data_IF_820949173688
#
_entry.id   IF_820949173688
#
_cell.length_a   1.000
_cell.length_b   1.000
_cell.length_c   1.000
_cell.angle_alpha   90.00
_cell.angle_beta   90.00
_cell.angle_gamma   90.00
#
_symmetry.space_group_name_H-M   'P 1'
#
loop_
_entity.id
_entity.type
_entity.pdbx_description
1 polymer ?
#
# COMPACT_ATOMS: atom_id res chain seq x y z
N UNK A 1 60.91 -17.89 24.73
CA UNK A 1 60.34 -17.52 23.41
C UNK A 1 58.90 -18.74 23.83
N UNK A 2 58.72 -19.31 24.82
CA UNK A 2 57.93 -20.14 24.55
C UNK A 2 56.66 -19.44 25.41
N UNK A 3 56.75 -18.69 26.80
CA UNK A 3 56.00 -17.86 27.33
C UNK A 3 55.71 -16.69 26.30
N UNK A 4 56.26 -16.40 25.72
CA UNK A 4 56.29 -14.51 24.64
C UNK A 4 54.94 -15.67 23.63
N UNK A 5 55.58 -17.04 23.32
CA UNK A 5 54.50 -17.38 22.28
C UNK A 5 52.85 -17.57 22.74
N UNK A 6 52.96 -18.01 23.90
CA UNK A 6 51.78 -18.51 25.05
C UNK A 6 50.74 -17.01 25.27
N UNK A 7 51.54 -15.82 25.58
CA UNK A 7 50.98 -14.09 25.28
C UNK A 7 50.07 -14.67 23.34
N UNK A 8 50.57 -14.70 22.94
CA UNK A 8 49.99 -14.53 21.56
C UNK A 8 48.87 -15.12 21.34
N UNK A 9 48.87 -16.64 21.90
CA UNK A 9 48.30 -17.49 21.24
C UNK A 9 46.91 -17.05 22.47
N UNK A 10 47.01 -16.62 23.85
CA UNK A 10 45.86 -16.01 24.61
C UNK A 10 45.34 -15.20 23.78
N UNK A 11 45.74 -14.02 23.18
CA UNK A 11 45.60 -12.86 22.30
C UNK A 11 44.37 -13.36 21.17
N UNK A 12 45.45 -14.64 20.52
CA UNK A 12 44.68 -15.32 19.16
C UNK A 12 43.12 -15.86 19.65
N UNK A 13 42.81 -16.68 20.85
CA UNK A 13 41.64 -16.97 21.46
C UNK A 13 40.77 -15.98 21.40
N UNK A 14 41.09 -14.66 22.61
CA UNK A 14 40.27 -13.37 22.83
C UNK A 14 39.71 -13.03 21.96
N UNK A 15 40.60 -12.95 20.64
CA UNK A 15 40.46 -11.89 19.10
C UNK A 15 38.95 -13.11 18.59
N UNK A 16 39.20 -14.45 18.64
CA UNK A 16 38.62 -15.49 18.06
C UNK A 16 37.24 -15.47 18.46
N UNK A 17 37.13 -15.57 19.91
CA UNK A 17 36.52 -15.84 20.81
C UNK A 17 35.06 -14.37 20.68
N UNK A 18 35.64 -12.93 20.35
CA UNK A 18 35.19 -11.60 19.89
C UNK A 18 34.48 -11.46 18.70
N UNK A 19 35.08 -12.10 17.70
CA UNK A 19 35.39 -12.49 16.34
C UNK A 19 33.89 -13.09 16.23
N UNK A 20 33.72 -14.45 16.65
CA UNK A 20 32.68 -15.29 16.44
C UNK A 20 31.60 -14.49 17.17
N UNK A 21 31.73 -14.11 18.40
CA UNK A 21 29.89 -12.99 18.69
C UNK A 21 29.73 -12.36 17.68
N UNK A 22 30.27 -11.67 16.86
CA UNK A 22 30.29 -10.82 16.33
C UNK A 22 29.41 -11.34 15.09
N UNK A 23 30.56 -12.33 14.42
CA UNK A 23 29.94 -13.37 13.48
C UNK A 23 28.24 -14.25 13.37
N UNK A 24 28.08 -14.22 14.65
CA UNK A 24 27.14 -14.89 15.30
C UNK A 24 26.22 -13.48 15.08
N UNK A 25 26.17 -12.67 15.72
CA UNK A 25 25.70 -11.52 15.82
C UNK A 25 24.94 -11.11 14.18
N UNK A 26 25.79 -11.09 13.06
CA UNK A 26 25.15 -11.06 11.57
C UNK A 26 24.54 -12.00 11.30
N UNK A 27 24.72 -13.15 11.54
CA UNK A 27 23.76 -14.43 11.14
C UNK A 27 22.54 -13.84 11.73
N UNK A 28 22.26 -13.87 12.58
CA UNK A 28 20.95 -13.75 13.62
C UNK A 28 20.53 -12.44 12.86
N UNK A 29 21.10 -11.17 12.79
CA UNK A 29 20.03 -10.65 11.63
C UNK A 29 20.27 -10.75 10.24
N UNK A 30 20.57 -11.35 10.00
CA UNK A 30 20.35 -11.91 8.30
C UNK A 30 19.33 -12.95 8.41
N UNK A 31 18.81 -13.38 9.48
CA UNK A 31 18.00 -14.34 9.49
C UNK A 31 16.37 -13.81 10.11
N UNK A 32 16.79 -13.10 11.26
CA UNK A 32 15.19 -11.85 11.46
C UNK A 32 15.02 -10.58 10.10
N UNK A 33 16.08 -10.52 9.21
CA UNK A 33 16.06 -9.78 7.95
C UNK A 33 15.02 -10.76 7.08
N UNK A 34 15.46 -11.72 6.56
CA UNK A 34 14.81 -12.74 5.92
C UNK A 34 13.36 -12.62 6.15
N UNK A 35 13.01 -13.45 7.66
CA UNK A 35 12.07 -13.55 8.37
C UNK A 35 11.33 -12.06 7.88
N UNK A 36 11.44 -11.15 8.06
CA UNK A 36 10.83 -10.13 8.13
C UNK A 36 10.71 -9.68 6.66
N UNK A 37 11.35 -10.00 5.83
CA UNK A 37 11.24 -9.55 4.51
C UNK A 37 10.02 -10.50 3.69
N UNK A 38 10.02 -11.95 4.32
CA UNK A 38 8.86 -13.02 3.83
C UNK A 38 7.31 -12.30 4.70
N UNK A 39 7.55 -12.29 5.87
CA UNK A 39 6.29 -11.89 6.43
C UNK A 39 5.38 -10.37 5.29
N UNK A 40 5.99 -9.55 4.95
CA UNK A 40 6.16 -8.48 4.73
C UNK A 40 5.57 -8.55 3.10
N UNK A 41 6.40 -9.79 2.42
CA UNK A 41 5.94 -9.92 0.96
C UNK A 41 4.63 -10.83 1.14
N UNK A 42 4.48 -11.55 1.77
CA UNK A 42 3.19 -12.23 1.71
C UNK A 42 2.07 -11.46 2.24
N UNK A 43 2.20 -10.77 2.84
CA UNK A 43 0.93 -9.52 3.56
C UNK A 43 1.18 -8.82 2.37
N UNK A 44 1.74 -8.06 1.63
CA UNK A 44 1.25 -7.28 0.24
C UNK A 44 1.15 -8.09 -0.69
N UNK A 45 1.27 -9.37 -1.12
CA UNK A 45 0.25 -10.28 -1.94
C UNK A 45 -0.98 -10.51 -1.57
N UNK A 46 -1.41 -10.85 -0.66
CA UNK A 46 -2.59 -11.00 0.14
C UNK A 46 -3.66 -9.57 -0.18
N UNK A 47 -2.87 -8.42 0.25
CA UNK A 47 -3.20 -6.73 -0.25
C UNK A 47 -3.46 -6.39 -1.23
N UNK A 48 -2.96 -6.91 -2.21
CA UNK A 48 -3.17 -6.75 -4.03
C UNK A 48 -3.79 -7.93 -4.50
N UNK A 49 -4.39 -9.08 -3.77
CA UNK A 49 -5.34 -9.93 -4.03
C UNK A 49 -6.76 -9.28 -3.71
N UNK A 50 -6.63 -8.80 -2.11
CA UNK A 50 -7.96 -8.17 -1.49
C UNK A 50 -8.61 -7.15 -2.29
N UNK A 51 -7.14 -5.79 -2.66
CA UNK A 51 -7.34 -4.35 -2.78
C UNK A 51 -8.81 -4.76 -3.85
N UNK A 52 -8.99 -5.22 -4.74
CA UNK A 52 -9.71 -5.01 -5.60
C UNK A 52 -11.28 -5.10 -5.06
N UNK A 53 -11.38 -5.85 -4.47
CA UNK A 53 -12.67 -6.42 -3.36
C UNK A 53 -12.55 -5.22 -2.21
N UNK A 54 -12.27 -5.27 -1.57
CA UNK A 54 -12.10 -3.71 -0.71
C UNK A 54 -12.92 -2.26 -1.46
N UNK A 55 -11.92 -2.29 -2.87
CA UNK A 55 -12.25 -1.26 -3.62
C UNK A 55 -13.54 -0.78 -3.92
N UNK A 56 -14.00 -1.98 -4.05
CA UNK A 56 -15.62 -2.36 -4.90
C UNK A 56 -16.71 -2.29 -3.93
N UNK A 57 -16.18 -2.45 -2.62
CA UNK A 57 -17.35 -2.08 -1.38
C UNK A 57 -17.21 -0.63 -1.01
N UNK A 58 -16.23 -0.15 -1.04
CA UNK A 58 -15.94 1.60 -0.19
C UNK A 58 -16.63 2.15 -2.14
N UNK A 59 -16.60 1.85 -3.05
CA UNK A 59 -17.21 2.52 -4.11
C UNK A 59 -18.61 2.25 -4.31
N UNK A 60 -19.36 1.23 -3.62
CA UNK A 60 -20.35 1.20 -3.22
C UNK A 60 -21.12 2.04 -2.47
N UNK A 61 -20.34 2.28 -1.31
CA UNK A 61 -21.16 3.58 -0.51
C UNK A 61 -20.74 4.44 -1.09
N UNK A 62 -20.19 5.29 -2.08
CA UNK A 62 -20.10 5.99 -2.94
C UNK A 62 -21.60 6.42 -4.08
N UNK A 63 -21.71 5.08 -5.15
CA UNK A 63 -22.62 5.09 -5.77
C UNK A 63 -23.96 4.94 -4.49
N UNK A 64 -24.18 4.56 -3.38
CA UNK A 64 -25.24 4.66 -2.46
C UNK A 64 -25.49 5.84 -2.44
N UNK A 65 -24.79 6.75 -2.05
CA UNK A 65 -24.85 8.43 -1.82
C UNK A 65 -24.87 9.71 -3.05
N UNK A 66 -24.59 8.38 -4.16
CA UNK A 66 -24.69 9.28 -5.65
C UNK A 66 -26.69 8.84 -5.86
N UNK A 67 -26.71 7.73 -5.52
CA UNK A 67 -28.09 7.33 -5.61
C UNK A 67 -29.37 8.15 -4.78
N UNK A 68 -28.82 8.46 -4.14
CA UNK A 68 -29.91 9.48 -3.11
C UNK A 68 -29.99 10.94 -3.19
N UNK A 69 -28.78 11.12 -3.94
CA UNK A 69 -28.75 12.96 -4.46
C UNK A 69 -29.29 12.75 -5.24
N UNK A 70 -29.89 12.14 -6.33
CA UNK A 70 -30.41 11.62 -7.64
C UNK A 70 -31.96 11.64 -7.30
N UNK A 71 -32.24 11.09 -6.01
CA UNK A 71 -33.72 10.60 -5.37
C UNK A 71 -34.33 12.55 -4.73
N UNK A 72 -32.99 13.39 -4.10
CA UNK A 72 -33.16 14.39 -3.35
C UNK A 72 -34.12 14.97 -5.23
N UNK A 73 -33.16 15.15 -6.26
CA UNK A 73 -33.57 16.01 -7.40
C UNK A 73 -34.63 15.88 -8.13
N UNK A 74 -34.90 14.11 -7.76
CA UNK A 74 -36.26 13.84 -8.49
C UNK A 74 -37.42 14.73 -7.59
N UNK A 75 -37.21 14.43 -6.23
CA UNK A 75 -38.35 14.64 -5.32
C UNK A 75 -38.46 16.26 -5.88
N UNK A 76 -37.76 17.25 -6.13
CA UNK A 76 -37.51 18.45 -6.73
C UNK A 76 -38.40 18.61 -7.59
N UNK A 77 -38.17 18.10 -8.76
CA UNK A 77 -38.44 18.26 -10.24
C UNK A 77 -39.98 17.74 -9.68
N UNK A 78 -40.35 16.66 -9.29
CA UNK A 78 -42.01 16.88 -8.84
C UNK A 78 -42.60 17.58 -7.83
N UNK A 79 -42.29 18.41 -6.92
CA UNK A 79 -42.39 19.50 -6.01
C UNK A 79 -42.84 20.47 -7.19
N UNK A 80 -41.77 21.00 -7.85
CA UNK A 80 -41.96 21.99 -8.83
C UNK A 80 -43.25 21.97 -9.76
N UNK A 81 -43.43 20.86 -10.63
CA UNK A 81 -44.28 20.39 -11.66
C UNK A 81 -45.73 20.33 -10.75
N UNK A 82 -45.75 20.21 -9.60
CA UNK A 82 -46.98 20.29 -8.54
C UNK A 82 -47.34 18.66 -8.32
N UNK A 83 -46.93 17.39 -8.82
CA UNK A 83 -46.59 15.98 -8.61
C UNK A 83 -46.84 15.87 -7.05
N UNK A 84 -46.11 16.61 -6.07
CA UNK A 84 -45.95 16.62 -4.56
C UNK A 84 -45.89 17.76 -3.99
N UNK A 85 -46.71 17.38 -3.00
CA UNK A 85 -46.90 18.57 -2.06
C UNK A 85 -45.78 18.97 -1.05
N UNK A 86 -45.75 20.37 -0.63
CA UNK A 86 -44.49 20.87 0.57
C UNK A 86 -44.26 19.94 1.93
N UNK A 87 -45.00 19.39 1.97
CA UNK A 87 -45.18 18.70 3.38
C UNK A 87 -44.57 17.31 3.45
N UNK A 88 -44.81 16.38 1.95
CA UNK A 88 -44.45 15.42 1.78
C UNK A 88 -43.27 15.42 1.03
N UNK A 89 -42.60 16.39 0.11
CA UNK A 89 -41.42 17.01 0.32
C UNK A 89 -40.36 17.09 1.09
N UNK A 90 -40.69 18.00 2.18
CA UNK A 90 -40.19 17.78 3.28
C UNK A 90 -39.55 17.09 4.00
N UNK A 91 -40.75 15.92 4.16
CA UNK A 91 -40.16 14.90 4.51
C UNK A 91 -39.16 14.09 3.98
N UNK A 92 -40.24 13.47 2.51
CA UNK A 92 -38.84 12.96 2.10
C UNK A 92 -37.50 13.32 2.07
N UNK A 93 -37.24 14.56 1.27
CA UNK A 93 -35.89 15.29 1.63
C UNK A 93 -34.97 15.04 2.71
N UNK A 94 -35.78 15.16 4.03
CA UNK A 94 -35.39 15.30 4.83
C UNK A 94 -34.52 13.42 5.24
N UNK A 95 -35.14 12.67 5.13
CA UNK A 95 -34.81 11.15 4.99
C UNK A 95 -33.78 11.20 4.13
N UNK A 96 -33.89 11.46 2.95
CA UNK A 96 -32.75 11.26 2.32
C UNK A 96 -31.68 11.34 2.54
N UNK A 97 -32.07 12.81 3.13
CA UNK A 97 -30.33 13.50 3.61
C UNK A 97 -29.91 13.30 5.00
N UNK A 98 -30.66 12.42 5.73
CA UNK A 98 -30.22 11.92 6.98
C UNK A 98 -29.43 10.57 6.37
N UNK A 99 -30.10 10.01 5.77
CA UNK A 99 -29.09 8.77 4.96
C UNK A 99 -28.04 8.96 3.82
N UNK A 100 -27.73 10.62 3.31
CA UNK A 100 -26.93 10.88 2.88
C UNK A 100 -25.38 10.86 3.79
N UNK A 101 -25.77 11.88 5.03
CA UNK A 101 -25.05 12.05 6.22
C UNK A 101 -24.10 10.66 5.95
N UNK A 102 -25.32 9.73 7.00
CA UNK A 102 -24.73 8.48 7.41
C UNK A 102 -24.03 7.85 6.41
N UNK A 103 -24.24 7.55 5.01
CA UNK A 103 -23.45 6.80 4.36
C UNK A 103 -21.81 7.52 3.68
N UNK A 104 -22.16 8.81 3.85
CA UNK A 104 -20.98 9.83 3.50
C UNK A 104 -20.14 9.86 4.78
N UNK A 105 -20.64 9.69 6.44
CA UNK A 105 -19.15 9.38 7.08
C UNK A 105 -19.13 7.71 7.08
N UNK A 106 -19.98 6.78 6.77
CA UNK A 106 -19.69 5.66 6.14
C UNK A 106 -17.87 5.52 5.00
N UNK A 107 -18.63 6.48 4.08
CA UNK A 107 -17.34 6.37 3.30
C UNK A 107 -16.12 6.89 3.59
N UNK A 108 -16.50 7.99 4.14
CA UNK A 108 -15.43 8.16 4.40
C UNK A 108 -14.21 7.70 5.77
N UNK A 109 -15.01 7.00 6.35
CA UNK A 109 -14.33 6.30 7.64
C UNK A 109 -13.39 5.21 6.94
N UNK A 110 -14.31 4.25 5.94
CA UNK A 110 -13.60 3.45 5.25
C UNK A 110 -12.84 3.93 3.97
N UNK A 111 -12.88 5.05 3.49
CA UNK A 111 -11.41 5.53 2.73
C UNK A 111 -10.20 5.55 3.71
N UNK A 112 -10.42 6.26 4.75
CA UNK A 112 -9.23 6.99 5.82
C UNK A 112 -8.98 5.30 6.13
N UNK A 113 -9.58 4.59 6.96
CA UNK A 113 -8.68 2.86 6.79
C UNK A 113 -7.92 2.36 6.09
N UNK A 114 -8.76 2.25 4.72
CA UNK A 114 -8.05 1.93 3.28
C UNK A 114 -6.60 2.49 2.90
N UNK A 115 -6.93 3.96 3.44
CA UNK A 115 -5.06 4.70 2.80
C UNK A 115 -4.93 4.57 4.53
N UNK A 116 -4.97 4.33 5.24
CA UNK A 116 -3.98 4.55 6.22
C UNK A 116 -2.98 2.71 6.18
N UNK A 117 -3.35 1.91 5.92
CA UNK A 117 -3.12 0.56 5.64
C UNK A 117 -2.46 0.59 4.96
N UNK A 118 -3.16 0.88 3.49
CA UNK A 118 -1.88 1.07 2.45
C UNK A 118 -0.98 1.71 2.95
N UNK A 119 -0.24 2.98 3.56
CA UNK A 119 0.37 3.81 3.72
C UNK A 119 1.22 2.98 4.51
N UNK A 120 0.76 2.07 5.40
CA UNK A 120 1.52 1.16 6.26
C UNK A 120 2.19 0.13 5.55
N UNK A 121 1.25 -0.24 4.81
CA UNK A 121 2.25 -1.44 4.07
C UNK A 121 3.06 -1.30 3.68
N UNK A 122 2.98 -0.16 2.42
CA UNK A 122 4.21 0.61 1.45
C UNK A 122 4.83 1.13 1.96
N UNK A 123 4.89 1.10 3.46
CA UNK A 123 6.29 1.76 4.04
C UNK A 123 7.17 0.57 4.37
N UNK A 124 6.46 -0.46 4.98
CA UNK A 124 7.29 -1.60 5.27
C UNK A 124 7.23 -2.50 3.92
N UNK A 125 6.45 -2.60 2.96
CA UNK A 125 7.02 -3.31 1.42
C UNK A 125 8.56 -2.46 0.82
N UNK A 126 8.25 -1.46 0.72
CA UNK A 126 9.92 -0.63 0.29
C UNK A 126 11.14 -0.86 1.48
N UNK A 127 10.45 -1.11 2.41
CA UNK A 127 11.94 -1.12 3.15
C UNK A 127 12.31 -2.61 2.79
N UNK A 128 11.80 -3.62 2.78
CA UNK A 128 11.57 -5.39 2.25
C UNK A 128 12.43 -5.35 0.93
N UNK A 129 12.32 -4.31 0.13
CA UNK A 129 12.65 -4.76 -1.22
C UNK A 129 14.06 -5.49 -1.55
N UNK A 130 14.46 -6.17 -1.71
CA UNK A 130 15.88 -6.60 -2.33
C UNK A 130 16.02 -5.97 -3.63
N UNK A 131 16.95 -4.91 -3.59
CA UNK A 131 16.67 -4.02 -4.66
C UNK A 131 18.29 -4.41 -6.03
N UNK A 132 19.06 -5.40 -5.35
CA UNK A 132 20.30 -6.03 -6.08
C UNK A 132 19.14 -7.26 -7.02
N UNK A 133 17.76 -7.86 -6.48
CA UNK A 133 17.27 -8.93 -7.26
C UNK A 133 16.57 -8.33 -8.59
N UNK A 134 16.18 -6.75 -8.44
CA UNK A 134 15.55 -6.75 -9.54
C UNK A 134 16.01 -5.90 -10.59
N UNK A 135 15.84 -6.30 -11.83
CA UNK A 135 16.30 -5.09 -12.83
C UNK A 135 15.66 -4.54 -13.14
N UNK A 136 16.29 -3.02 -13.64
CA UNK A 136 15.19 -1.81 -14.15
C UNK A 136 14.33 -2.11 -15.38
N UNK A 137 15.22 -3.40 -16.73
CA UNK A 137 13.96 -4.00 -17.68
C UNK A 137 12.67 -4.51 -17.07
N UNK A 138 12.30 -5.26 -15.73
CA UNK A 138 11.38 -5.52 -15.28
C UNK A 138 10.70 -5.14 -14.50
N UNK A 139 10.99 -3.66 -14.17
CA UNK A 139 9.83 -2.48 -13.68
C UNK A 139 9.70 -2.04 -14.61
N UNK A 140 10.14 -1.33 -16.07
CA UNK A 140 9.97 -0.36 -17.23
C UNK A 140 8.93 -1.49 -17.88
N UNK A 141 9.28 -3.02 -17.88
CA UNK A 141 7.74 -4.11 -18.18
C UNK A 141 6.57 -4.01 -17.71
N UNK A 142 6.50 -4.22 -16.12
CA UNK A 142 5.78 -4.10 -15.55
C UNK A 142 4.97 -2.63 -15.68
N UNK A 143 5.27 -1.28 -15.55
CA UNK A 143 5.47 0.02 -16.14
C UNK A 143 4.24 -0.04 -17.29
N UNK A 144 4.88 -0.48 -18.42
CA UNK A 144 4.25 -0.37 -19.50
C UNK A 144 2.85 -1.65 -19.83
N UNK A 145 2.90 -2.51 -18.83
CA UNK A 145 1.72 -3.66 -18.75
C UNK A 145 0.69 -2.99 -18.24
N UNK A 146 0.93 -2.14 -16.93
CA UNK A 146 0.33 -0.95 -16.21
C UNK A 146 -0.71 0.42 -17.15
N UNK A 147 0.25 0.65 -17.98
CA UNK A 147 -0.51 1.29 -18.62
C UNK A 147 -1.38 0.53 -19.92
N UNK A 148 -1.00 -0.02 -20.24
CA UNK A 148 -2.11 -1.09 -21.00
C UNK A 148 -3.11 -1.18 -20.60
N UNK A 149 -2.55 -1.73 -19.45
CA UNK A 149 -4.51 -2.24 -18.96
C UNK A 149 -4.70 -1.12 -18.23
N UNK A 150 -4.71 0.20 -17.79
CA UNK A 150 -5.55 1.21 -17.74
C UNK A 150 -6.18 1.92 -19.18
N UNK A 151 -5.20 1.71 -20.24
CA UNK A 151 -5.73 2.26 -21.53
C UNK A 151 -6.81 1.42 -21.59
N UNK A 152 -6.70 -0.27 -21.78
CA UNK A 152 -7.93 -0.93 -22.42
C UNK A 152 -9.26 -0.98 -21.24
N UNK A 153 -9.21 -0.27 -20.32
CA UNK A 153 -10.12 -0.12 -19.00
C UNK A 153 -9.84 -1.69 -17.96
N UNK A 154 -9.13 -1.92 -18.00
CA UNK A 154 -9.18 -3.58 -17.48
C UNK A 154 -8.96 -3.03 -15.64
N UNK A 155 -8.57 -1.93 -15.64
CA UNK A 155 -8.35 -1.65 -13.93
C UNK A 155 -8.87 -0.21 -13.67
N UNK A 156 -9.50 0.09 -12.43
CA UNK A 156 -9.68 1.37 -12.10
C UNK A 156 -8.92 2.81 -12.06
N UNK A 157 -9.14 3.89 -12.39
CA UNK A 157 -8.04 4.66 -12.20
C UNK A 157 -7.42 4.66 -10.76
N UNK A 158 -8.15 4.34 -9.57
CA UNK A 158 -7.65 4.11 -8.19
C UNK A 158 -6.56 3.08 -8.25
N UNK A 159 -7.09 2.04 -9.02
CA UNK A 159 -5.96 0.58 -8.79
C UNK A 159 -5.16 1.41 -10.06
N UNK A 160 -4.70 1.91 -10.62
CA UNK A 160 -3.92 2.66 -11.80
C UNK A 160 -3.14 3.73 -10.54
N UNK A 161 -3.47 4.04 -10.38
CA UNK A 161 -2.41 5.64 -9.49
C UNK A 161 -2.06 4.55 -8.18
N UNK A 162 -2.48 3.89 -7.37
CA UNK A 162 -2.05 2.87 -6.66
C UNK A 162 -0.77 2.27 -7.10
N UNK A 163 -0.77 1.18 -8.22
CA UNK A 163 0.16 0.82 -8.81
C UNK A 163 1.39 1.42 -9.45
N UNK A 164 0.77 2.60 -10.07
CA UNK A 164 2.07 3.20 -10.59
C UNK A 164 2.35 3.93 -9.69
N UNK A 165 2.24 4.69 -8.50
CA UNK A 165 3.03 5.17 -6.91
C UNK A 165 4.33 3.78 -6.80
N UNK A 166 3.80 2.35 -6.51
CA UNK A 166 4.55 1.66 -5.99
C UNK A 166 5.46 1.11 -6.87
N UNK A 167 5.01 1.36 -8.22
CA UNK A 167 6.13 1.40 -9.41
C UNK A 167 7.08 2.52 -9.36
N UNK A 168 7.10 3.42 -9.45
CA UNK A 168 7.54 4.50 -9.36
C UNK A 168 8.90 5.16 -7.89
N UNK A 169 8.27 4.15 -6.90
CA UNK A 169 8.94 4.05 -5.77
C UNK A 169 9.89 3.28 -5.45
N UNK A 170 9.80 2.04 -6.52
CA UNK A 170 10.66 0.50 -6.63
C UNK A 170 11.45 1.34 -7.86
N UNK A 171 11.57 2.07 -9.38
CA UNK A 171 11.90 2.59 -9.53
C UNK A 171 12.97 3.73 -9.00
N UNK A 172 12.40 4.81 -8.07
CA UNK A 172 13.53 5.37 -7.20
C UNK A 172 14.60 4.70 -6.67
N UNK A 173 14.32 3.77 -6.13
CA UNK A 173 15.00 3.30 -5.05
C UNK A 173 16.25 2.32 -5.95
N UNK A 174 15.92 1.76 -7.45
CA UNK A 174 16.93 0.73 -8.01
C UNK A 174 18.01 2.01 -8.91
N UNK A 175 17.52 3.39 -8.91
CA UNK A 175 17.95 4.46 -9.25
C UNK A 175 19.20 4.67 -8.36
N UNK A 176 18.76 4.78 -6.96
CA UNK A 176 19.05 5.18 -6.19
C UNK A 176 20.59 4.28 -5.73
N UNK A 177 20.30 2.62 -6.09
CA UNK A 177 21.25 1.50 -5.98
C UNK A 177 22.20 1.42 -6.94
N UNK A 178 21.52 1.80 -8.49
CA UNK A 178 22.98 2.45 -9.47
C UNK A 178 23.99 3.04 -8.83
N UNK A 179 23.72 4.13 -8.92
CA UNK A 179 24.35 5.52 -8.31
C UNK A 179 25.62 5.34 -7.41
N UNK A 180 24.77 4.43 -6.16
CA UNK A 180 26.04 3.93 -5.34
C UNK A 180 26.94 3.12 -6.02
N UNK A 181 26.70 1.78 -6.77
CA UNK A 181 27.36 0.98 -6.99
C UNK A 181 28.50 1.54 -8.46
N UNK A 182 27.70 2.58 -9.19
CA UNK A 182 28.69 3.67 -9.96
C UNK A 182 29.99 4.58 -9.00
N UNK A 183 29.57 4.66 -8.00
CA UNK A 183 30.53 5.03 -7.31
C UNK A 183 31.65 4.73 -6.51
N UNK A 184 31.57 3.23 -6.23
CA UNK A 184 32.53 2.23 -6.10
C UNK A 184 33.74 1.68 -6.95
#
# INVERSE_FOLDING_TARGET
MEEYINVYRELMKALEERLNHYREGVKRLDEAWVGYRNAVNELKREWDSDYPLIESRVNQLKAGIEGLRRQVEEAEVKREIGLMDDESYGKLVNELNTAIEELSKMYDQAKSLLGELENGLMNHWIRSIDVSAISQEAVEKLTKNLEEARANGQISEETYARLKRDLDLLAKALQAYSLLLKGQ
#
